data_IF_956013009439
#
_entry.id   IF_956013009439
#
_cell.length_a   1.000
_cell.length_b   1.000
_cell.length_c   1.000
_cell.angle_alpha   90.00
_cell.angle_beta   90.00
_cell.angle_gamma   90.00
#
_symmetry.space_group_name_H-M   'P 1'
#
loop_
_entity.id
_entity.type
_entity.pdbx_description
1 polymer ?
#
# COMPACT_ATOMS: atom_id res chain seq x y z
N UNK A 1 8.03 24.26 13.41
CA UNK A 1 7.16 23.53 14.16
C UNK A 1 7.14 22.40 15.11
N UNK A 2 7.86 21.31 14.67
CA UNK A 2 8.84 20.07 15.04
C UNK A 2 9.85 20.25 15.14
N UNK A 3 10.24 20.78 15.60
CA UNK A 3 12.31 21.33 16.03
C UNK A 3 12.03 19.81 17.05
N UNK A 4 13.39 19.45 17.10
CA UNK A 4 14.13 18.61 17.91
C UNK A 4 13.67 18.98 19.61
N UNK A 5 13.63 20.33 19.94
CA UNK A 5 12.98 20.38 21.24
C UNK A 5 11.32 20.08 21.22
N UNK A 6 11.07 19.36 20.77
CA UNK A 6 9.67 19.07 20.61
C UNK A 6 9.37 17.94 21.34
N UNK A 7 8.46 17.46 21.93
CA UNK A 7 8.49 15.68 22.30
C UNK A 7 8.04 14.83 21.06
N UNK A 8 7.93 13.80 21.30
CA UNK A 8 6.91 13.37 19.74
C UNK A 8 5.51 13.10 19.78
N UNK A 9 5.05 13.52 21.30
CA UNK A 9 3.25 13.61 21.08
C UNK A 9 3.23 14.58 20.20
N UNK A 10 4.10 15.89 20.41
CA UNK A 10 3.62 17.39 19.85
C UNK A 10 4.18 17.50 18.29
N UNK A 11 4.77 16.28 17.99
CA UNK A 11 5.49 15.64 16.84
C UNK A 11 3.79 15.44 15.78
N UNK A 12 3.97 14.12 16.65
CA UNK A 12 2.77 13.35 15.74
C UNK A 12 1.29 14.37 15.93
N UNK A 13 1.03 14.68 17.08
CA UNK A 13 -0.41 15.75 16.68
C UNK A 13 -0.56 16.76 15.77
N UNK A 14 0.68 17.31 15.16
CA UNK A 14 1.19 18.86 14.33
C UNK A 14 1.43 17.87 13.20
N UNK A 15 1.38 16.83 13.13
CA UNK A 15 1.37 16.22 11.49
C UNK A 15 0.17 15.85 11.09
N UNK A 16 -0.64 14.78 11.87
CA UNK A 16 -1.76 14.57 11.99
C UNK A 16 -2.72 15.82 12.04
N UNK A 17 -2.69 16.66 11.93
CA UNK A 17 -3.83 17.80 11.67
C UNK A 17 -3.22 18.25 10.34
N UNK A 18 -1.86 18.43 9.57
CA UNK A 18 -2.03 18.44 8.57
C UNK A 18 -2.51 17.50 7.46
N UNK A 19 -2.17 16.40 8.01
CA UNK A 19 -2.62 14.99 7.35
C UNK A 19 -3.46 15.41 6.81
N UNK A 20 -5.12 15.94 7.67
CA UNK A 20 -6.42 15.74 7.85
C UNK A 20 -6.48 16.94 6.78
N UNK A 21 -5.91 18.11 7.23
CA UNK A 21 -6.22 18.93 5.79
C UNK A 21 -5.35 18.79 4.59
N UNK A 22 -4.68 18.40 4.41
CA UNK A 22 -4.36 17.43 3.38
C UNK A 22 -5.07 16.77 2.49
N UNK A 23 -5.96 15.81 3.01
CA UNK A 23 -7.03 14.50 3.05
C UNK A 23 -8.05 15.52 2.70
N UNK A 24 -8.44 16.15 3.62
CA UNK A 24 -10.15 16.82 3.78
C UNK A 24 -10.39 17.76 2.32
N UNK A 25 -9.01 18.77 2.37
CA UNK A 25 -8.92 19.85 1.29
C UNK A 25 -8.32 19.53 0.30
N UNK A 26 -7.89 18.68 0.12
CA UNK A 26 -7.32 18.31 -1.32
C UNK A 26 -6.15 18.99 -1.77
N UNK A 27 -6.90 19.68 -3.60
CA UNK A 27 -6.31 21.01 -3.97
C UNK A 27 -6.32 22.03 -3.34
N UNK A 28 -7.16 22.40 -1.96
CA UNK A 28 -6.76 23.68 -1.49
C UNK A 28 -6.12 23.60 -0.73
N UNK A 29 -5.10 22.38 -0.27
CA UNK A 29 -4.27 22.06 0.84
C UNK A 29 -2.78 22.20 0.12
N UNK A 30 -2.62 22.76 -1.30
CA UNK A 30 -1.43 21.89 -1.74
C UNK A 30 -0.43 23.18 -1.75
N UNK A 31 -1.20 24.82 -1.59
CA UNK A 31 -0.38 26.02 -1.14
C UNK A 31 0.41 25.68 0.37
N UNK A 32 -0.01 24.74 0.98
CA UNK A 32 1.25 24.46 2.81
C UNK A 32 2.11 23.45 2.22
N UNK A 33 2.01 22.72 0.99
CA UNK A 33 2.93 21.54 0.85
C UNK A 33 4.69 21.96 0.70
N UNK A 34 4.83 23.15 -0.06
CA UNK A 34 5.90 23.83 0.50
C UNK A 34 6.66 23.89 1.72
N UNK A 35 5.64 23.82 2.74
CA UNK A 35 6.17 24.28 4.21
C UNK A 35 5.49 22.79 4.95
N UNK A 36 4.95 22.07 4.48
CA UNK A 36 4.39 20.55 5.18
C UNK A 36 4.97 19.72 4.98
N UNK A 37 5.17 19.06 3.18
CA UNK A 37 5.77 18.50 2.93
C UNK A 37 7.06 17.70 3.11
N UNK A 38 7.95 18.70 3.44
CA UNK A 38 9.47 18.56 4.33
C UNK A 38 9.55 18.07 5.34
N UNK A 39 8.52 18.54 6.22
CA UNK A 39 8.72 17.92 8.01
C UNK A 39 8.21 16.28 7.81
N UNK A 40 6.88 16.42 6.93
CA UNK A 40 6.92 14.55 6.66
C UNK A 40 8.53 14.23 6.11
N UNK A 41 8.88 14.10 5.37
CA UNK A 41 9.81 13.43 4.80
C UNK A 41 11.05 13.22 5.45
N UNK A 42 11.31 14.33 6.36
CA UNK A 42 12.30 13.99 7.58
C UNK A 42 11.66 13.35 8.87
N UNK A 43 10.28 13.10 9.18
CA UNK A 43 9.34 12.79 10.27
C UNK A 43 9.20 11.23 10.30
N UNK A 44 9.17 10.77 8.95
CA UNK A 44 9.17 9.48 8.49
C UNK A 44 9.83 8.44 8.89
N UNK A 45 11.26 9.29 8.73
CA UNK A 45 12.40 8.18 9.66
C UNK A 45 12.77 9.06 10.96
N UNK A 46 11.79 9.11 11.57
CA UNK A 46 12.10 9.84 13.21
C UNK A 46 12.41 8.94 13.78
N UNK A 47 13.18 8.71 15.31
CA UNK A 47 13.27 7.69 15.64
C UNK A 47 11.78 6.55 16.41
N UNK A 48 11.09 7.79 16.90
CA UNK A 48 9.73 7.39 17.29
C UNK A 48 8.63 6.76 16.29
N UNK A 49 8.05 5.45 16.74
CA UNK A 49 7.36 4.58 15.91
C UNK A 49 5.75 5.78 15.55
N UNK A 50 5.45 6.21 16.57
CA UNK A 50 3.95 6.94 16.58
C UNK A 50 4.09 8.10 15.25
N UNK A 51 5.36 9.12 15.72
CA UNK A 51 5.22 10.10 14.82
C UNK A 51 5.99 9.40 13.24
N UNK A 52 6.87 8.31 12.95
CA UNK A 52 6.89 7.62 11.54
C UNK A 52 5.52 7.29 10.80
N UNK A 53 4.70 6.88 11.38
CA UNK A 53 3.26 6.25 11.63
C UNK A 53 2.71 7.27 10.65
N UNK A 54 2.36 8.70 11.76
CA UNK A 54 1.58 9.33 11.07
C UNK A 54 2.21 9.65 9.62
N UNK A 55 4.04 10.05 9.85
CA UNK A 55 4.28 10.65 8.47
C UNK A 55 4.24 9.97 7.86
N UNK A 56 4.52 8.44 7.28
CA UNK A 56 4.25 7.96 6.46
C UNK A 56 2.49 8.10 5.92
N UNK A 57 2.04 7.57 6.93
CA UNK A 57 0.49 8.42 6.25
C UNK A 57 0.11 9.80 5.42
N UNK A 58 0.77 10.56 6.51
CA UNK A 58 0.61 11.74 5.59
C UNK A 58 1.23 11.80 4.18
N UNK A 59 2.72 11.63 4.06
CA UNK A 59 3.07 11.28 2.89
C UNK A 59 2.39 10.42 1.95
N UNK A 60 1.55 9.19 2.31
CA UNK A 60 0.42 8.68 1.11
C UNK A 60 -0.42 9.71 0.64
N UNK A 61 -0.56 10.37 1.78
CA UNK A 61 -1.99 11.16 1.54
C UNK A 61 -1.66 12.21 0.28
N UNK A 62 0.25 12.92 0.45
CA UNK A 62 0.32 13.76 -0.44
C UNK A 62 0.53 13.47 -1.89
N UNK A 63 0.49 11.83 -2.34
CA UNK A 63 0.77 10.75 -3.24
C UNK A 63 -0.14 10.47 -3.69
N UNK A 64 -1.47 10.73 -3.56
CA UNK A 64 -2.63 10.65 -3.68
C UNK A 64 -3.38 11.87 -3.66
N UNK A 65 -3.32 13.02 -3.08
CA UNK A 65 -4.20 14.22 -3.81
C UNK A 65 -3.29 15.55 -4.13
N UNK A 66 -1.73 15.22 -4.11
CA UNK A 66 -0.28 16.45 -4.43
C UNK A 66 -0.44 16.37 -5.57
N UNK A 67 -0.94 15.51 -6.03
CA UNK A 67 -0.72 15.68 -8.04
C UNK A 67 0.63 16.16 -8.66
N UNK A 68 0.80 17.30 -9.32
CA UNK A 68 1.98 17.30 -10.32
C UNK A 68 2.72 17.77 -8.90
N UNK A 69 2.33 18.78 -7.87
CA UNK A 69 3.07 19.86 -7.01
C UNK A 69 3.92 18.34 -6.13
N UNK A 70 3.41 16.96 -5.85
CA UNK A 70 4.08 15.80 -5.51
C UNK A 70 5.05 15.24 -6.24
N UNK A 71 5.30 15.18 -7.17
CA UNK A 71 6.02 14.78 -8.10
C UNK A 71 7.50 14.88 -8.38
N UNK A 72 8.11 16.29 -7.87
CA UNK A 72 9.50 16.25 -7.71
C UNK A 72 9.75 15.53 -6.96
N UNK A 73 9.04 15.19 -5.57
CA UNK A 73 9.29 14.64 -4.47
C UNK A 73 9.04 13.14 -4.12
N UNK A 74 8.73 12.42 -5.58
CA UNK A 74 8.57 11.00 -5.28
C UNK A 74 9.75 9.98 -4.88
N UNK A 75 11.17 10.80 -5.60
CA UNK A 75 12.02 9.94 -5.35
C UNK A 75 12.76 10.06 -3.67
N UNK A 76 12.86 10.92 -3.41
CA UNK A 76 13.00 11.17 -1.84
C UNK A 76 12.02 10.50 -0.82
N UNK A 77 10.62 10.75 -1.29
CA UNK A 77 9.47 9.68 -0.34
C UNK A 77 9.66 8.41 -0.26
N UNK A 78 10.09 7.79 -1.76
CA UNK A 78 10.27 6.62 -1.77
C UNK A 78 11.89 5.82 -1.23
N UNK A 79 12.76 6.42 -1.22
CA UNK A 79 13.92 6.36 -0.07
C UNK A 79 13.09 6.64 1.37
N UNK A 80 12.95 7.45 1.68
CA UNK A 80 12.01 7.67 2.81
C UNK A 80 11.23 6.12 3.54
N UNK A 81 10.16 5.77 2.63
CA UNK A 81 9.07 4.98 2.82
C UNK A 81 10.04 3.46 2.86
N UNK A 82 11.08 3.29 2.16
CA UNK A 82 11.59 2.16 1.66
C UNK A 82 12.97 2.21 2.85
N UNK A 83 13.10 3.03 3.79
CA UNK A 83 13.70 3.08 5.18
C UNK A 83 12.94 2.90 6.12
N UNK A 84 11.79 2.52 6.58
CA UNK A 84 10.88 1.85 7.34
C UNK A 84 10.62 0.51 6.84
N UNK A 85 10.33 0.59 5.45
CA UNK A 85 9.81 -0.94 5.31
C UNK A 85 10.95 -1.76 5.65
N UNK A 86 11.83 -1.44 5.13
CA UNK A 86 13.26 -2.36 5.37
C UNK A 86 14.28 -2.68 6.56
N UNK A 87 13.52 -1.40 7.52
CA UNK A 87 14.00 -2.23 9.02
C UNK A 87 13.96 -3.08 9.44
N UNK A 88 15.31 -3.36 10.46
CA UNK A 88 15.20 -4.46 10.55
C UNK A 88 14.15 -5.13 11.51
N UNK A 89 13.72 -4.19 12.47
CA UNK A 89 12.53 -4.65 13.33
C UNK A 89 10.94 -4.00 12.79
N UNK A 90 11.48 -3.62 11.60
CA UNK A 90 9.96 -2.83 10.67
C UNK A 90 8.46 -3.91 11.00
N UNK A 91 8.46 -5.19 11.01
CA UNK A 91 7.76 -5.90 11.57
C UNK A 91 7.31 -6.45 13.22
N UNK A 92 8.06 -5.67 14.32
CA UNK A 92 8.14 -5.32 15.22
C UNK A 92 6.53 -5.05 15.93
N UNK A 93 6.16 -5.47 17.27
CA UNK A 93 5.17 -5.22 17.25
C UNK A 93 4.99 -3.48 17.63
N UNK A 94 5.84 -2.86 18.09
CA UNK A 94 5.96 -1.38 18.26
C UNK A 94 6.10 -0.70 16.86
N UNK A 95 6.19 -1.05 15.69
CA UNK A 95 6.79 -0.83 14.47
C UNK A 95 5.81 -0.74 13.56
N UNK A 96 4.76 -1.98 13.45
CA UNK A 96 4.31 -2.75 12.62
C UNK A 96 3.05 -1.84 11.85
N UNK A 97 2.79 -0.88 12.63
CA UNK A 97 1.94 -0.16 12.09
C UNK A 97 2.48 1.51 11.42
N UNK A 98 3.79 1.72 11.69
CA UNK A 98 3.93 2.55 10.86
C UNK A 98 4.87 1.61 9.69
N UNK A 99 5.09 0.25 9.76
CA UNK A 99 5.40 -0.13 8.24
C UNK A 99 4.31 -0.68 7.67
N UNK A 100 3.43 -1.07 8.19
CA UNK A 100 1.77 -0.74 7.76
C UNK A 100 1.10 -0.07 6.04
N UNK A 101 1.29 0.69 7.41
CA UNK A 101 0.88 2.74 7.08
C UNK A 101 2.27 2.87 5.91
N UNK A 102 3.39 2.15 5.70
CA UNK A 102 4.70 3.08 4.90
C UNK A 102 4.18 2.00 3.10
N UNK A 103 3.77 0.64 3.62
CA UNK A 103 3.40 -0.16 2.60
C UNK A 103 2.05 0.42 2.01
N UNK A 104 1.05 0.82 2.22
CA UNK A 104 0.12 1.90 2.05
C UNK A 104 0.52 2.58 1.21
N UNK A 105 0.89 3.84 1.85
CA UNK A 105 1.76 4.97 1.41
C UNK A 105 2.68 4.46 0.18
N UNK A 106 3.35 3.42 -0.08
CA UNK A 106 3.99 3.03 -1.25
C UNK A 106 3.67 2.30 -2.43
N UNK A 107 2.15 1.91 -2.01
CA UNK A 107 1.13 1.61 -3.22
C UNK A 107 0.27 3.04 -3.49
N UNK A 108 0.25 3.96 -2.99
CA UNK A 108 -0.71 5.26 -3.43
C UNK A 108 0.64 5.90 -4.67
N UNK A 109 1.82 5.69 -4.28
CA UNK A 109 2.73 6.65 -4.96
C UNK A 109 3.32 5.34 -6.54
N UNK A 110 2.71 4.18 -6.29
CA UNK A 110 2.53 3.33 -7.42
C UNK A 110 1.46 3.77 -8.25
N UNK A 111 0.26 3.71 -7.93
CA UNK A 111 -1.04 4.12 -8.44
C UNK A 111 -0.92 5.57 -9.19
N UNK A 112 -0.33 6.61 -8.24
CA UNK A 112 -0.96 8.03 -8.69
C UNK A 112 0.83 8.98 -9.76
N UNK A 113 1.71 8.03 -9.25
CA UNK A 113 2.82 9.21 -9.51
C UNK A 113 3.64 7.86 -10.24
N UNK A 114 3.13 6.93 -11.06
CA UNK A 114 3.89 6.03 -12.16
C UNK A 114 4.66 6.13 -13.05
N UNK A 115 4.34 7.49 -13.40
CA UNK A 115 5.43 7.94 -14.25
C UNK A 115 6.86 8.76 -13.64
N UNK A 116 6.90 8.61 -12.28
CA UNK A 116 8.12 8.88 -11.73
C UNK A 116 8.48 7.58 -10.91
N UNK A 117 8.43 6.81 -11.39
CA UNK A 117 9.22 5.42 -10.20
C UNK A 117 9.48 4.69 -11.55
N UNK A 118 10.87 3.58 -10.95
CA UNK A 118 11.17 2.79 -11.71
C UNK A 118 10.20 1.36 -11.48
N UNK A 119 9.10 1.17 -11.98
CA UNK A 119 8.00 0.20 -11.89
C UNK A 119 8.58 -0.84 -11.56
N UNK A 120 9.71 -1.58 -12.27
CA UNK A 120 9.84 -3.14 -12.73
C UNK A 120 10.98 -2.86 -11.44
N UNK A 121 11.19 -2.02 -10.57
CA UNK A 121 12.23 -2.46 -8.92
C UNK A 121 10.62 -2.31 -7.95
N UNK A 122 10.29 -1.39 -8.08
CA UNK A 122 9.43 -0.68 -7.18
C UNK A 122 7.84 -1.63 -7.28
N UNK A 123 7.59 -2.15 -8.22
CA UNK A 123 5.88 -2.76 -8.06
C UNK A 123 6.22 -4.32 -7.63
N UNK A 124 7.52 -4.94 -7.78
CA UNK A 124 7.44 -6.32 -7.11
C UNK A 124 7.84 -6.25 -5.93
N UNK A 125 8.68 -5.27 -5.27
CA UNK A 125 9.08 -4.73 -4.24
C UNK A 125 8.04 -4.47 -2.86
N UNK A 126 6.82 -3.62 -3.56
CA UNK A 126 5.45 -3.00 -2.64
C UNK A 126 4.63 -4.77 -2.96
N UNK A 127 4.43 -5.46 -4.02
CA UNK A 127 3.54 -6.96 -3.71
C UNK A 127 4.14 -7.56 -2.65
N UNK A 128 6.14 -7.67 -2.81
CA UNK A 128 6.43 -8.52 -1.18
C UNK A 128 6.28 -8.31 -0.40
N UNK A 129 5.45 -7.12 0.11
CA UNK A 129 5.38 -6.36 1.62
C UNK A 129 3.93 -6.85 1.66
N UNK A 130 3.08 -7.20 0.64
CA UNK A 130 1.69 -7.80 0.67
C UNK A 130 1.43 -9.18 1.01
N UNK A 131 0.13 -9.54 1.68
CA UNK A 131 -1.00 -8.36 2.42
C UNK A 131 -0.51 -7.49 3.60
N UNK A 132 -1.04 -6.52 4.27
CA UNK A 132 -0.72 -6.11 5.30
C UNK A 132 -1.93 -6.59 6.10
N UNK A 133 -1.29 -6.59 7.40
CA UNK A 133 -2.46 -6.99 7.99
C UNK A 133 -2.97 -6.26 9.55
N UNK A 134 -1.70 -5.39 10.26
CA UNK A 134 -2.06 -5.30 11.61
C UNK A 134 -2.79 -3.41 11.67
N UNK A 135 -2.40 -2.64 10.57
CA UNK A 135 -2.86 -1.87 11.00
C UNK A 135 -4.55 -2.17 9.54
N UNK A 136 -5.80 -2.41 10.17
CA UNK A 136 -7.17 -3.04 9.54
C UNK A 136 -8.03 -1.36 8.63
N UNK A 137 -7.42 -0.48 8.65
CA UNK A 137 -7.78 0.65 8.17
C UNK A 137 -7.05 0.51 6.74
N UNK A 138 -5.56 0.66 6.89
CA UNK A 138 -4.92 0.58 5.85
C UNK A 138 -4.87 -0.54 5.09
N UNK A 139 -4.72 -1.54 5.59
CA UNK A 139 -5.16 -3.04 4.96
C UNK A 139 -6.47 -3.22 3.90
N UNK A 140 -7.52 -2.61 4.14
CA UNK A 140 -8.47 -2.41 3.32
C UNK A 140 -8.25 -0.99 2.30
N UNK A 141 -7.65 -0.30 2.74
CA UNK A 141 -7.33 0.99 1.85
C UNK A 141 -6.40 -0.18 0.71
N UNK A 142 -5.28 -0.55 1.25
CA UNK A 142 -3.89 -0.91 0.10
C UNK A 142 -4.37 -2.01 -0.59
N UNK A 143 -5.53 -3.24 -0.27
CA UNK A 143 -5.80 -4.47 -0.59
C UNK A 143 -7.10 -3.69 -1.69
N UNK A 144 -8.18 -2.99 -1.44
CA UNK A 144 -8.79 -2.40 -2.50
C UNK A 144 -8.30 -1.46 -3.73
N UNK A 145 -7.49 -1.02 -3.57
CA UNK A 145 -6.03 -0.21 -4.49
C UNK A 145 -5.70 -1.14 -5.45
N UNK A 146 -4.96 -2.42 -5.10
CA UNK A 146 -4.38 -3.65 -5.74
C UNK A 146 -5.73 -4.28 -6.65
N UNK A 147 -6.82 -4.62 -5.83
CA UNK A 147 -8.10 -4.91 -6.39
C UNK A 147 -8.17 -3.88 -7.53
N UNK A 148 -8.63 -2.59 -7.49
CA UNK A 148 -8.52 -1.34 -8.78
C UNK A 148 -7.32 -1.09 -9.46
N UNK A 149 -6.58 -1.69 -9.29
CA UNK A 149 -5.16 -1.44 -10.25
C UNK A 149 -5.66 -2.97 -11.09
N UNK A 150 -5.84 -4.10 -10.46
CA UNK A 150 -5.77 -5.15 -11.38
C UNK A 150 -7.06 -5.45 -12.27
N UNK A 151 -8.02 -4.65 -11.64
CA UNK A 151 -9.50 -4.59 -12.58
C UNK A 151 -9.36 -4.03 -13.66
N UNK A 152 -8.69 -2.64 -13.85
CA UNK A 152 -8.34 -2.14 -15.23
C UNK A 152 -7.34 -2.44 -15.98
N UNK A 153 -6.04 -3.77 -15.22
CA UNK A 153 -5.45 -4.47 -16.11
C UNK A 153 -3.98 -3.42 -16.14
N UNK A 154 -3.66 -3.05 -14.98
CA UNK A 154 -2.63 -1.66 -15.12
C UNK A 154 -1.53 -2.94 -15.71
N UNK A 155 -0.96 -2.73 -16.40
CA UNK A 155 0.24 -3.39 -17.51
C UNK A 155 1.74 -3.46 -16.51
N UNK A 156 2.18 -2.25 -15.55
CA UNK A 156 3.01 -2.31 -14.44
C UNK A 156 3.01 -3.27 -13.05
N UNK A 157 1.21 -3.56 -12.95
CA UNK A 157 1.41 -4.01 -12.18
C UNK A 157 1.18 -5.55 -12.35
N UNK A 158 0.23 -5.78 -13.53
CA UNK A 158 0.69 -7.65 -14.23
C UNK A 158 1.89 -7.99 -13.51
N UNK A 159 2.92 -6.80 -14.68
CA UNK A 159 3.78 -7.06 -15.08
C UNK A 159 4.18 -7.81 -16.56
N UNK A 160 5.21 -7.40 -17.49
CA UNK A 160 5.62 -8.16 -18.55
C UNK A 160 5.15 -9.46 -18.03
N UNK A 161 4.16 -9.95 -19.44
CA UNK A 161 3.30 -11.44 -19.39
C UNK A 161 2.79 -12.20 -18.22
N UNK A 162 2.29 -10.75 -17.34
CA UNK A 162 1.44 -11.11 -16.48
C UNK A 162 2.31 -11.94 -15.24
N UNK A 163 3.61 -11.87 -15.48
CA UNK A 163 4.42 -12.30 -14.38
C UNK A 163 4.52 -12.18 -13.19
N UNK A 164 3.52 -11.10 -12.27
CA UNK A 164 3.08 -11.25 -10.94
C UNK A 164 2.06 -11.67 -10.32
N UNK A 165 1.76 -11.62 -11.69
CA UNK A 165 -0.08 -12.37 -11.25
C UNK A 165 -0.41 -13.54 -10.31
N UNK A 166 1.08 -14.44 -10.37
CA UNK A 166 1.05 -15.73 -8.95
C UNK A 166 0.73 -14.96 -7.46
N UNK A 167 1.99 -13.93 -7.58
CA UNK A 167 1.98 -13.27 -5.93
C UNK A 167 0.42 -12.48 -5.94
N UNK A 168 -0.54 -11.81 -7.15
CA UNK A 168 -1.30 -11.11 -7.28
C UNK A 168 -2.78 -12.34 -6.26
N UNK A 169 -2.62 -13.16 -6.89
CA UNK A 169 -3.49 -14.46 -6.72
C UNK A 169 -3.04 -14.57 -5.18
N UNK A 170 -2.01 -15.15 -4.66
CA UNK A 170 -1.57 -15.12 -3.25
C UNK A 170 -2.04 -14.52 -2.72
N UNK A 171 -1.94 -12.98 -2.79
CA UNK A 171 -2.60 -12.09 -1.65
C UNK A 171 -3.85 -11.81 -1.42
N UNK A 172 -4.62 -11.99 -3.00
CA UNK A 172 -6.20 -11.85 -2.57
C UNK A 172 -7.01 -13.42 -2.19
N UNK A 173 -5.68 -14.39 -2.22
CA UNK A 173 -6.35 -15.77 -1.81
C UNK A 173 -6.39 -15.58 0.14
N UNK A 174 -4.56 -14.82 0.61
CA UNK A 174 -4.79 -14.48 2.16
C UNK A 174 -5.95 -13.47 2.47
N UNK A 175 -6.30 -12.41 1.73
CA UNK A 175 -6.78 -11.21 2.36
C UNK A 175 -8.63 -12.41 2.46
N UNK A 176 -8.83 -13.13 1.39
CA UNK A 176 -10.16 -13.45 1.43
C UNK A 176 -10.39 -14.47 2.35
N UNK A 177 -9.09 -15.53 2.70
CA UNK A 177 -9.11 -15.75 4.21
C UNK A 177 -9.49 -15.07 5.39
N UNK A 178 -8.81 -14.05 6.14
CA UNK A 178 -9.14 -13.20 6.82
C UNK A 178 -10.24 -12.29 6.53
N UNK A 179 -10.77 -12.55 5.44
CA UNK A 179 -12.17 -11.79 5.66
C UNK A 179 -12.36 -10.66 5.93
N UNK A 180 -13.57 -9.74 6.53
CA UNK A 180 -13.37 -8.45 7.01
C UNK A 180 -12.86 -7.69 7.73
N UNK A 181 -11.47 -8.58 8.23
CA UNK A 181 -10.87 -7.61 9.11
C UNK A 181 -9.21 -7.08 8.28
N UNK A 182 -9.43 -7.51 6.55
CA UNK A 182 -8.32 -6.74 5.43
C UNK A 182 -9.11 -6.47 4.50
N UNK A 183 -10.42 -6.59 4.46
CA UNK A 183 -10.79 -6.25 2.85
C UNK A 183 -12.34 -5.66 3.41
N UNK A 184 -13.08 -4.75 2.60
CA UNK A 184 -14.36 -4.36 2.82
C UNK A 184 -15.70 -5.95 2.28
N UNK A 185 -16.34 -5.79 2.19
CA UNK A 185 -17.47 -7.09 1.54
C UNK A 185 -17.31 -6.68 0.11
N UNK A 186 -17.50 -5.37 -0.32
CA UNK A 186 -17.23 -5.04 -1.46
C UNK A 186 -15.91 -4.98 -2.22
N UNK A 187 -14.91 -5.11 -1.64
CA UNK A 187 -13.86 -5.58 -2.04
C UNK A 187 -13.65 -6.90 -2.24
N UNK A 188 -13.92 -7.89 -1.38
CA UNK A 188 -13.88 -9.00 -1.65
C UNK A 188 -14.62 -9.69 -2.51
N UNK A 189 -15.82 -9.05 -2.90
CA UNK A 189 -16.50 -9.32 -4.05
C UNK A 189 -16.03 -9.28 -5.14
N UNK A 190 -15.22 -8.05 -4.93
CA UNK A 190 -14.32 -7.87 -6.64
C UNK A 190 -13.13 -8.54 -6.77
N UNK A 191 -12.64 -8.81 -5.70
CA UNK A 191 -11.29 -10.07 -5.78
C UNK A 191 -11.30 -11.08 -6.38
N UNK A 192 -13.07 -11.85 -5.74
CA UNK A 192 -13.64 -12.71 -5.96
C UNK A 192 -13.75 -12.78 -7.97
N UNK A 193 -14.71 -11.71 -8.08
CA UNK A 193 -14.71 -11.46 -9.94
C UNK A 193 -13.64 -11.33 -10.14
N UNK A 194 -12.41 -10.99 -9.76
CA UNK A 194 -11.22 -10.81 -10.80
C UNK A 194 -11.11 -12.29 -10.96
N UNK A 195 -11.20 -13.39 -9.76
CA UNK A 195 -10.13 -14.32 -9.70
C UNK A 195 -11.12 -15.35 -10.50
N UNK A 196 -12.40 -15.62 -10.63
CA UNK A 196 -13.25 -16.01 -11.48
C UNK A 196 -12.87 -15.63 -13.41
N UNK A 197 -12.33 -14.16 -13.03
CA UNK A 197 -12.49 -14.11 -14.63
C UNK A 197 -10.73 -14.93 -15.06
N UNK A 198 -10.10 -14.87 -14.60
CA UNK A 198 -8.53 -14.94 -14.43
C UNK A 198 -9.10 -17.14 -14.94
N UNK A 199 -9.54 -17.49 -14.06
CA UNK A 199 -9.90 -18.78 -14.39
C UNK A 199 -10.52 -18.93 -16.05
N UNK A 200 -11.22 -18.47 -16.15
CA UNK A 200 -11.76 -18.30 -17.98
C UNK A 200 -10.70 -17.71 -18.72
N UNK A 201 -9.81 -16.82 -18.53
CA UNK A 201 -9.45 -16.12 -19.44
C UNK A 201 -7.48 -16.56 -19.53
N UNK A 202 -7.10 -17.63 -18.77
CA UNK A 202 -5.50 -17.82 -18.53
C UNK A 202 -5.42 -19.13 -18.68
N UNK A 203 -4.77 -19.97 -19.34
CA UNK A 203 -4.15 -21.51 -19.52
C UNK A 203 -4.59 -21.62 -18.07
N UNK A 204 -4.93 -23.28 -17.82
CA UNK A 204 -5.52 -23.59 -16.88
C UNK A 204 -3.80 -24.30 -16.35
N UNK A 205 -2.68 -24.72 -17.23
CA UNK A 205 -1.67 -24.95 -16.43
C UNK A 205 -1.14 -23.95 -15.27
N UNK A 206 -1.28 -22.25 -15.90
CA UNK A 206 -0.74 -21.31 -14.96
C UNK A 206 -1.50 -21.40 -13.85
N UNK A 207 -2.60 -21.13 -14.30
CA UNK A 207 -3.02 -21.44 -12.91
C UNK A 207 -3.29 -22.09 -11.60
N UNK A 208 -2.93 -23.53 -12.41
CA UNK A 208 -2.89 -24.97 -11.49
C UNK A 208 -1.67 -24.59 -10.69
N UNK A 209 -0.47 -24.07 -11.34
CA UNK A 209 0.91 -23.72 -10.92
C UNK A 209 0.56 -22.74 -9.65
N UNK A 210 0.20 -21.55 -9.97
CA UNK A 210 -0.08 -20.65 -8.93
C UNK A 210 -0.56 -21.32 -7.83
N UNK A 211 -1.77 -21.52 -7.97
CA UNK A 211 -2.26 -22.19 -6.63
C UNK A 211 -1.70 -23.55 -6.32
N UNK A 212 -0.72 -24.52 -6.57
CA UNK A 212 0.12 -25.15 -5.75
C UNK A 212 1.29 -24.49 -4.85
N UNK A 213 1.62 -22.91 -5.34
CA UNK A 213 2.49 -22.76 -4.49
C UNK A 213 1.90 -21.94 -3.25
N UNK A 214 0.15 -22.27 -3.05
CA UNK A 214 -0.30 -21.06 -1.56
C UNK A 214 -0.27 -22.42 -0.74
N UNK A 215 -0.88 -22.12 0.72
CA UNK A 215 -0.96 -22.97 1.49
C UNK A 215 -1.91 -23.38 1.99
N UNK A 216 -2.12 -24.29 2.50
CA UNK A 216 -3.77 -25.34 2.26
C UNK A 216 -4.84 -24.79 2.49
N UNK A 217 -4.64 -24.07 3.53
CA UNK A 217 -6.14 -23.03 3.85
C UNK A 217 -6.50 -22.17 2.60
N UNK A 218 -5.42 -21.56 1.70
CA UNK A 218 -5.68 -20.92 0.78
C UNK A 218 -5.95 -21.39 -0.61
N UNK A 219 -5.50 -22.76 -0.96
CA UNK A 219 -5.80 -23.92 -1.78
C UNK A 219 -7.67 -24.04 -1.67
N UNK A 220 -7.75 -24.53 -0.70
CA UNK A 220 -9.08 -24.39 -0.07
C UNK A 220 -10.25 -23.52 -0.02
N UNK A 221 -9.90 -22.63 0.15
CA UNK A 221 -10.46 -20.96 -0.01
C UNK A 221 -10.47 -20.46 -1.24
N UNK A 222 -9.84 -20.78 -2.44
CA UNK A 222 -9.72 -20.56 -3.77
C UNK A 222 -10.62 -21.66 -4.32
N UNK A 223 -10.44 -22.47 -4.33
CA UNK A 223 -11.47 -23.84 -4.51
C UNK A 223 -13.15 -23.98 -4.18
N UNK A 224 -13.17 -23.36 -3.02
CA UNK A 224 -14.25 -22.85 -2.45
C UNK A 224 -15.09 -21.93 -3.58
N UNK A 225 -14.58 -20.93 -3.30
CA UNK A 225 -14.95 -19.80 -4.44
C UNK A 225 -15.55 -20.38 -6.18
N UNK A 226 -14.20 -20.74 -6.60
CA UNK A 226 -14.17 -21.24 -8.05
C UNK A 226 -15.22 -21.98 -8.38
N UNK A 227 -15.33 -22.81 -7.53
CA UNK A 227 -16.83 -24.21 -7.59
C UNK A 227 -18.07 -23.49 -7.66
N UNK A 228 -18.14 -22.55 -7.31
CA UNK A 228 -19.68 -21.80 -7.19
C UNK A 228 -19.53 -20.85 -8.82
#
# INVERSE_FOLDING_TARGET
MLGKDKTAEERRIAICIFDDIAEQCRESALKYYDTYVPFLLEASNDDNSDVRQAAVYGLGVCAEFGGLTFRPLVGEALSKLNNVIRHPEAQHADNIMAYDNAVSALGKICQFHRDGIDAAQVIPAWLGCLPIKDDKIEAKVVHDQLCSMVERSDAQVLGPHSQYLPKIVSIFAEVLCNGKELATDETTTRMISVLKRFQQTLPPDFLASTFSTLQPQQQLMLQSILST
#
